data_IF_978796157594
#
_entry.id   IF_978796157594
#
_cell.length_a   1.000
_cell.length_b   1.000
_cell.length_c   1.000
_cell.angle_alpha   90.00
_cell.angle_beta   90.00
_cell.angle_gamma   90.00
#
_symmetry.space_group_name_H-M   'P 1'
#
loop_
_entity.id
_entity.type
_entity.pdbx_description
1 polymer ?
#
# COMPACT_ATOMS: atom_id res chain seq x y z
N UNK A 1 -3.37 2.72 10.82
CA UNK A 1 -2.70 2.86 9.58
C UNK A 1 -4.05 2.42 8.54
N UNK A 2 -3.74 3.15 7.34
CA UNK A 2 -4.27 2.30 6.41
C UNK A 2 -3.57 2.17 5.24
N UNK A 3 -3.11 0.89 5.15
CA UNK A 3 -2.89 0.71 3.11
C UNK A 3 -3.16 0.04 2.90
N UNK A 4 -3.00 0.45 1.37
CA UNK A 4 -3.86 0.29 -0.14
C UNK A 4 -2.89 -0.32 -1.22
N UNK A 5 -3.31 -1.23 -1.64
CA UNK A 5 -2.61 -2.40 -2.38
C UNK A 5 -2.68 -2.02 -3.50
N UNK A 6 -1.94 -1.42 -4.70
CA UNK A 6 -2.33 -1.20 -6.25
C UNK A 6 -1.23 -1.72 -7.04
N UNK A 7 -1.21 -2.03 -8.52
CA UNK A 7 -0.33 -2.14 -9.17
C UNK A 7 0.17 -1.02 -9.46
N UNK A 8 1.85 -0.99 -8.91
CA UNK A 8 2.60 0.14 -9.27
C UNK A 8 2.49 0.73 -10.60
N UNK A 9 2.11 -0.02 -11.87
CA UNK A 9 1.53 0.35 -13.22
C UNK A 9 0.58 0.90 -13.56
N UNK A 10 -0.05 1.41 -12.14
CA UNK A 10 -1.57 1.81 -12.02
C UNK A 10 -1.31 3.03 -11.77
N UNK A 11 -1.04 3.91 -12.53
CA UNK A 11 -0.46 5.78 -12.33
C UNK A 11 -1.72 6.63 -12.11
N UNK A 12 -3.25 5.79 -12.52
CA UNK A 12 -4.25 6.61 -12.19
C UNK A 12 -4.65 6.12 -10.84
N UNK A 13 -4.30 5.10 -10.37
CA UNK A 13 -4.83 4.54 -9.32
C UNK A 13 -4.15 5.02 -7.74
N UNK A 14 -2.78 5.23 -8.59
CA UNK A 14 -2.03 5.79 -7.44
C UNK A 14 -2.24 7.45 -7.41
N UNK A 15 -2.74 8.16 -8.10
CA UNK A 15 -3.37 9.33 -8.29
C UNK A 15 -4.25 9.71 -7.84
N UNK A 16 -5.15 8.42 -7.70
CA UNK A 16 -6.69 8.22 -6.61
C UNK A 16 -6.19 8.58 -5.18
N UNK A 17 -5.64 7.50 -4.89
CA UNK A 17 -5.10 7.40 -3.47
C UNK A 17 -4.10 8.37 -2.84
N UNK A 18 -3.25 9.46 -3.74
CA UNK A 18 -2.75 10.41 -3.09
C UNK A 18 -3.74 11.36 -3.57
N UNK A 19 -4.58 11.56 -3.84
CA UNK A 19 -6.06 13.18 -3.38
C UNK A 19 -6.92 11.85 -2.29
N UNK A 20 -7.21 10.83 -2.05
CA UNK A 20 -7.96 10.41 -0.69
C UNK A 20 -6.83 10.71 0.60
N UNK A 21 -5.71 10.86 0.44
CA UNK A 21 -4.46 11.32 1.37
C UNK A 21 -4.99 12.42 1.68
N UNK A 22 -5.07 12.91 0.77
CA UNK A 22 -5.34 15.06 0.99
C UNK A 22 -6.27 15.39 1.36
N UNK A 23 -7.32 14.53 1.03
CA UNK A 23 -8.72 14.85 1.33
C UNK A 23 -9.18 14.23 2.59
N UNK A 24 -8.64 13.46 3.48
CA UNK A 24 -8.44 12.69 4.98
C UNK A 24 -7.95 13.07 5.60
N UNK A 25 -7.09 14.16 4.96
CA UNK A 25 -5.87 14.79 6.28
C UNK A 25 -4.54 13.66 6.08
N UNK A 26 -4.69 12.72 5.71
CA UNK A 26 -3.42 12.18 5.81
C UNK A 26 -2.02 12.04 4.96
N UNK A 27 -0.92 11.72 5.28
CA UNK A 27 -0.07 12.02 5.30
C UNK A 27 0.22 10.37 4.24
N UNK A 28 0.93 11.16 2.91
CA UNK A 28 1.12 9.75 1.92
C UNK A 28 2.23 8.92 1.83
N UNK A 29 2.65 7.47 1.98
CA UNK A 29 3.92 7.45 2.16
C UNK A 29 3.55 6.30 0.79
N UNK A 30 4.76 5.74 0.69
CA UNK A 30 4.60 4.69 -0.53
C UNK A 30 5.69 3.71 -0.14
N UNK A 31 5.14 2.31 -0.05
CA UNK A 31 6.35 1.67 0.98
C UNK A 31 6.52 0.06 -0.74
N UNK A 32 7.34 0.09 -1.06
CA UNK A 32 7.88 -0.50 -1.66
C UNK A 32 8.44 -0.06 -3.17
N UNK A 33 9.79 -0.84 -3.33
CA UNK A 33 10.78 -0.49 -4.55
C UNK A 33 9.95 0.00 -5.41
N UNK A 34 9.20 -1.04 -6.57
CA UNK A 34 8.39 -0.29 -7.44
C UNK A 34 7.34 1.10 -7.21
N UNK A 35 7.32 1.64 -6.35
CA UNK A 35 6.04 2.68 -6.32
C UNK A 35 7.41 4.02 -5.85
N UNK A 36 8.41 3.70 -5.55
CA UNK A 36 9.49 5.05 -5.45
C UNK A 36 9.69 4.97 -6.50
N UNK A 37 10.35 4.09 -7.32
CA UNK A 37 10.44 3.90 -8.76
C UNK A 37 9.86 4.81 -9.76
N UNK A 38 8.31 4.35 -9.76
CA UNK A 38 7.32 5.07 -10.29
C UNK A 38 6.99 6.06 -9.89
N UNK A 39 6.98 6.88 -8.90
CA UNK A 39 7.59 8.35 -8.13
C UNK A 39 8.28 8.81 -8.56
N UNK A 40 9.43 8.64 -8.45
CA UNK A 40 10.80 9.38 -9.31
C UNK A 40 10.11 9.63 -10.51
N UNK A 41 10.17 8.31 -11.68
CA UNK A 41 9.87 8.73 -12.82
C UNK A 41 8.45 9.59 -13.53
N UNK A 42 8.02 9.67 -12.55
CA UNK A 42 6.55 10.28 -12.82
C UNK A 42 6.63 11.90 -12.75
N UNK A 43 7.33 12.03 -11.28
CA UNK A 43 7.86 13.12 -10.99
C UNK A 43 8.87 14.55 -12.06
N UNK A 44 9.91 13.47 -12.27
CA UNK A 44 10.60 13.85 -13.56
C UNK A 44 10.35 13.69 -15.07
N UNK A 45 9.26 12.97 -15.25
CA UNK A 45 8.39 13.51 -16.57
C UNK A 45 7.44 14.51 -16.12
N UNK A 46 7.02 14.66 -15.23
CA UNK A 46 6.19 15.93 -15.39
C UNK A 46 4.52 15.29 -14.88
N UNK A 47 4.23 14.11 -14.68
CA UNK A 47 2.99 13.32 -14.73
C UNK A 47 2.49 13.84 -13.24
N UNK A 48 3.33 13.88 -12.06
CA UNK A 48 2.91 13.81 -10.64
C UNK A 48 2.54 15.21 -10.43
N UNK A 49 2.75 16.02 -10.86
CA UNK A 49 3.34 17.98 -11.02
C UNK A 49 2.12 18.07 -9.74
N UNK A 50 0.50 17.82 -9.14
CA UNK A 50 0.22 18.28 -8.32
C UNK A 50 -0.18 16.91 -7.20
N UNK A 51 1.12 16.12 -7.45
CA UNK A 51 1.02 15.08 -6.50
C UNK A 51 1.86 15.36 -4.97
N UNK A 52 1.12 15.34 -3.82
CA UNK A 52 1.68 15.59 -2.51
C UNK A 52 3.09 14.83 -2.21
N UNK A 53 3.81 15.84 -1.30
CA UNK A 53 5.05 14.84 -0.81
C UNK A 53 5.09 13.67 -0.13
N UNK A 54 5.76 12.83 -0.23
CA UNK A 54 5.84 11.67 -0.10
C UNK A 54 6.64 11.63 1.31
N UNK A 55 6.10 10.67 2.69
CA UNK A 55 7.13 10.26 3.89
C UNK A 55 7.98 9.62 3.29
N UNK A 56 9.41 9.79 3.98
CA UNK A 56 10.18 8.47 3.63
C UNK A 56 10.17 7.17 4.82
N UNK A 57 10.05 6.23 4.10
CA UNK A 57 9.75 5.00 4.49
C UNK A 57 10.36 4.90 6.10
N UNK A 58 11.37 5.39 6.16
CA UNK A 58 12.47 5.51 7.78
C UNK A 58 11.51 6.25 8.89
N UNK A 59 10.84 7.08 8.11
CA UNK A 59 9.51 7.97 9.08
C UNK A 59 8.24 7.47 9.43
N UNK A 60 7.82 6.57 8.83
CA UNK A 60 6.18 6.52 9.29
C UNK A 60 6.31 6.16 10.47
N UNK A 61 7.18 5.05 11.07
CA UNK A 61 6.97 4.75 12.54
C UNK A 61 7.14 5.98 13.40
N UNK A 62 7.47 6.97 13.15
CA UNK A 62 7.90 8.28 14.20
C UNK A 62 6.48 9.25 13.90
N UNK A 63 5.16 8.85 13.11
CA UNK A 63 4.05 9.36 12.67
C UNK A 63 2.62 9.07 13.64
N UNK A 64 1.69 9.74 14.03
CA UNK A 64 0.90 9.17 14.36
C UNK A 64 -0.25 7.77 13.59
N UNK A 65 -0.59 6.69 13.83
CA UNK A 65 -0.88 6.21 13.10
C UNK A 65 -2.00 6.16 12.35
N UNK A 66 -3.26 7.04 12.89
CA UNK A 66 -4.38 7.73 12.07
C UNK A 66 -3.57 8.56 10.87
N UNK A 67 -2.35 8.98 11.26
CA UNK A 67 -2.15 10.33 9.94
C UNK A 67 -1.77 10.09 9.00
N UNK A 68 -1.38 8.51 8.65
CA UNK A 68 -0.90 7.60 7.25
C UNK A 68 -1.60 7.08 7.09
N UNK A 69 -1.34 7.04 4.93
CA UNK A 69 -2.27 6.44 4.28
C UNK A 69 -0.65 5.94 3.53
N UNK A 70 -0.55 4.51 3.64
CA UNK A 70 0.58 3.76 2.66
C UNK A 70 0.11 3.34 1.28
N UNK A 71 0.80 3.88 0.50
CA UNK A 71 0.49 2.99 -1.31
C UNK A 71 1.61 1.51 -0.75
N UNK A 72 0.98 0.07 -1.07
CA UNK A 72 2.17 -0.51 -0.39
C UNK A 72 2.30 -1.89 -2.01
N UNK A 73 3.35 -2.22 -2.03
CA UNK A 73 3.40 -3.24 -3.34
C UNK A 73 2.92 -4.61 -2.80
N UNK A 74 2.31 -5.53 -3.48
CA UNK A 74 2.23 -6.54 -3.28
C UNK A 74 1.38 -7.04 -3.49
N UNK A 75 0.19 -6.89 -4.79
CA UNK A 75 -1.31 -7.06 -4.64
C UNK A 75 -1.28 -8.70 -5.04
N UNK A 76 -0.34 -9.73 -5.22
CA UNK A 76 -0.50 -10.81 -5.85
C UNK A 76 -0.04 -11.77 -5.13
N UNK A 77 0.26 -11.20 -3.69
CA UNK A 77 1.44 -12.34 -2.59
C UNK A 77 2.37 -12.45 -2.70
N UNK A 78 3.15 -11.81 -3.53
CA UNK A 78 4.92 -11.86 -3.93
C UNK A 78 5.08 -11.84 -2.65
N UNK A 79 6.54 -12.87 -2.23
CA UNK A 79 6.95 -13.19 -1.16
C UNK A 79 7.77 -11.73 -0.49
N UNK A 80 8.51 -11.13 -1.83
CA UNK A 80 9.18 -9.88 -1.54
C UNK A 80 8.97 -8.87 -1.53
N UNK A 81 7.60 -8.58 -1.88
CA UNK A 81 6.49 -7.38 -1.94
C UNK A 81 6.56 -6.93 -0.90
N UNK A 82 6.37 -5.84 -0.49
CA UNK A 82 6.52 -4.84 0.90
C UNK A 82 4.50 -5.32 1.69
N UNK A 83 4.12 -5.91 0.88
CA UNK A 83 2.87 -6.26 1.51
C UNK A 83 3.09 -7.41 2.51
N UNK A 84 3.37 -8.57 1.64
CA UNK A 84 3.79 -9.63 2.04
C UNK A 84 4.74 -9.71 3.72
N UNK A 85 5.76 -8.88 3.56
CA UNK A 85 6.80 -8.95 4.61
C UNK A 85 5.90 -7.75 6.15
N UNK A 86 5.23 -6.79 5.54
CA UNK A 86 4.08 -6.52 6.76
C UNK A 86 3.49 -7.55 7.07
N UNK A 87 2.77 -8.82 6.28
CA UNK A 87 2.17 -9.28 7.09
C UNK A 87 2.53 -10.57 7.65
N UNK A 88 4.05 -10.68 7.69
CA UNK A 88 4.97 -11.62 8.59
C UNK A 88 5.87 -10.51 9.56
N UNK A 89 4.82 -9.45 9.65
CA UNK A 89 5.97 -8.23 10.73
C UNK A 89 7.99 -8.67 10.46
N UNK A 90 7.92 -8.49 9.14
CA UNK A 90 8.99 -8.23 8.58
C UNK A 90 9.91 -7.41 7.83
N UNK A 91 9.14 -6.29 7.83
CA UNK A 91 9.30 -5.27 7.17
C UNK A 91 9.99 -4.48 8.01
N UNK A 92 11.17 -3.81 7.73
CA UNK A 92 12.33 -3.01 8.29
C UNK A 92 12.01 -1.77 9.10
N UNK A 93 11.07 -1.40 8.17
CA UNK A 93 10.83 -0.03 8.92
C UNK A 93 9.44 0.52 9.38
N UNK A 94 8.83 -0.13 8.79
CA UNK A 94 6.71 -0.42 8.87
C UNK A 94 5.93 -1.81 9.75
N UNK A 95 5.33 -1.19 10.65
CA UNK A 95 4.42 -2.16 11.38
C UNK A 95 3.22 -2.40 11.47
N UNK A 96 2.00 -2.98 11.01
CA UNK A 96 0.67 -3.08 10.92
C UNK A 96 0.51 -4.23 12.51
N UNK A 97 -0.74 -3.55 13.08
CA UNK A 97 -0.94 -4.00 14.70
C UNK A 97 -2.46 -3.90 14.40
N UNK A 98 -2.92 -4.91 15.50
CA UNK A 98 -4.81 -4.53 15.17
C UNK A 98 -5.57 -3.18 15.26
N UNK A 99 -6.17 -3.23 14.25
CA UNK A 99 -6.86 -1.96 14.31
C UNK A 99 -6.68 -1.18 13.22
N UNK A 100 -5.37 -1.70 12.23
CA UNK A 100 -5.30 -1.15 11.27
C UNK A 100 -5.97 -1.86 9.70
N UNK A 101 -5.76 -1.27 8.82
CA UNK A 101 -6.41 -1.97 7.92
C UNK A 101 -5.97 -1.79 6.12
N UNK A 102 -6.38 -2.55 5.38
CA UNK A 102 -5.62 -2.94 4.48
C UNK A 102 -6.29 -3.11 3.24
N UNK A 103 -6.83 -2.56 2.23
CA UNK A 103 -7.28 -2.34 1.12
C UNK A 103 -6.48 -2.74 -0.11
N UNK A 104 -7.12 -3.78 -0.69
CA UNK A 104 -7.04 -4.21 -1.83
C UNK A 104 -7.93 -3.79 -2.83
N UNK A 105 -6.91 -2.66 -3.68
CA UNK A 105 -7.27 -2.36 -4.69
C UNK A 105 -6.86 -3.23 -6.42
N UNK A 106 -6.88 -3.99 -6.39
CA UNK A 106 -6.73 -4.71 -7.73
C UNK A 106 -7.13 -5.64 -8.21
N UNK A 107 -7.54 -6.33 -9.11
CA UNK A 107 -7.67 -8.00 -9.19
C UNK A 107 -6.88 -8.93 -8.93
N UNK A 108 -7.37 -10.46 -7.88
CA UNK A 108 -6.57 -11.39 -7.84
C UNK A 108 -6.22 -11.80 -9.40
N UNK A 109 -5.17 -11.93 -9.89
CA UNK A 109 -4.82 -12.70 -11.07
C UNK A 109 -5.07 -14.32 -11.14
N UNK A 110 -5.62 -14.92 -11.91
CA UNK A 110 -5.71 -16.48 -11.47
C UNK A 110 -4.13 -16.94 -11.46
N UNK A 111 -4.39 -17.66 -10.70
CA UNK A 111 -2.90 -18.82 -10.06
C UNK A 111 -2.36 -18.33 -8.70
N UNK A 112 -2.95 -17.15 -8.83
CA UNK A 112 -1.92 -16.29 -7.41
C UNK A 112 -3.26 -16.63 -6.19
N UNK A 113 -4.28 -17.12 -6.35
CA UNK A 113 -5.17 -16.95 -4.85
C UNK A 113 -4.77 -17.55 -3.79
N UNK A 114 -3.84 -18.73 -3.81
CA UNK A 114 -2.99 -19.34 -2.66
C UNK A 114 -2.46 -18.10 -2.03
N UNK A 115 -1.01 -17.64 -2.67
CA UNK A 115 -0.37 -16.54 -2.22
C UNK A 115 -0.80 -15.33 -1.84
N UNK A 116 -2.28 -15.05 -2.28
CA UNK A 116 -2.67 -14.04 -2.16
C UNK A 116 -3.63 -14.43 -0.66
N UNK A 117 -3.98 -15.10 -0.34
CA UNK A 117 -4.87 -15.89 0.60
C UNK A 117 -3.73 -15.84 1.86
N UNK A 118 -2.31 -16.43 1.55
CA UNK A 118 -1.75 -17.05 2.61
C UNK A 118 -1.54 -15.20 3.18
N UNK A 119 -0.89 -14.23 2.51
CA UNK A 119 -1.01 -12.98 2.72
C UNK A 119 -2.19 -12.06 3.78
N UNK A 120 -3.57 -12.49 3.30
CA UNK A 120 -4.67 -11.93 3.95
C UNK A 120 -4.43 -12.64 5.26
N UNK A 121 -4.67 -14.47 5.63
CA UNK A 121 -4.68 -14.68 6.77
C UNK A 121 -3.52 -14.16 7.67
N UNK A 122 -2.14 -14.12 7.29
CA UNK A 122 -1.46 -13.34 8.00
C UNK A 122 -1.57 -11.86 8.78
N UNK A 123 -2.56 -11.05 8.02
CA UNK A 123 -2.90 -10.15 8.22
C UNK A 123 -4.17 -9.83 9.22
N UNK A 124 -4.85 -10.65 9.01
CA UNK A 124 -6.11 -11.26 9.89
C UNK A 124 -5.37 -11.68 10.83
N UNK A 125 -4.38 -12.79 11.53
CA UNK A 125 -3.70 -12.91 12.46
C UNK A 125 -3.31 -11.97 12.73
N UNK A 126 -2.63 -10.91 12.61
CA UNK A 126 -2.15 -9.79 13.57
C UNK A 126 -3.20 -8.49 13.96
N UNK A 127 -4.58 -9.11 13.42
CA UNK A 127 -6.02 -8.20 13.92
C UNK A 127 -6.29 -7.01 12.68
N UNK A 128 -5.18 -7.32 11.77
CA UNK A 128 -5.47 -6.59 10.55
C UNK A 128 -6.81 -6.46 9.86
N UNK A 129 -7.71 -5.77 9.67
CA UNK A 129 -8.80 -5.60 8.74
C UNK A 129 -8.70 -5.75 7.13
N UNK A 130 -8.78 -6.40 6.23
CA UNK A 130 -8.66 -6.50 5.09
C UNK A 130 -9.81 -6.51 4.22
N UNK A 131 -9.82 -5.73 3.01
CA UNK A 131 -10.89 -5.15 2.33
C UNK A 131 -10.54 -5.47 1.20
N UNK A 132 -10.90 -5.92 0.19
CA UNK A 132 -10.94 -6.06 -1.21
C UNK A 132 -12.40 -5.05 -1.61
N UNK A 133 -11.99 -4.42 -2.84
CA UNK A 133 -12.62 -4.20 -3.41
C UNK A 133 -13.99 -5.09 -4.22
N UNK A 134 -14.61 -5.01 -4.45
CA UNK A 134 -16.07 -5.63 -4.95
C UNK A 134 -15.37 -5.35 -6.24
N UNK A 135 -15.18 -6.66 -6.95
CA UNK A 135 -15.15 -6.07 -8.55
C UNK A 135 -15.91 -6.70 -9.01
N UNK A 136 -17.03 -4.78 -9.72
CA UNK A 136 -17.95 -5.47 -10.11
C UNK A 136 -16.90 -5.27 -11.71
N UNK A 137 -16.95 -6.52 -12.58
CA UNK A 137 -16.87 -6.69 -13.85
C UNK A 137 -17.49 -5.30 -14.28
#
# INVERSE_FOLDING_TARGET
RVAVTCFATNVARVATVAKVAEATGRRLALVGRSLHRLYEVSKDNGYLQSFPDVVPEDSIGRLPREEVLMLVTGTQGEPRAALSKLSRNEHQHVTLNAGDTVVYSSREIPGNETDINRVRNHLAGLGVEVLAEAVTA
#
